data_IF_660581917884
#
_entry.id   IF_660581917884
#
_cell.length_a   1.000
_cell.length_b   1.000
_cell.length_c   1.000
_cell.angle_alpha   90.00
_cell.angle_beta   90.00
_cell.angle_gamma   90.00
#
_symmetry.space_group_name_H-M   'P 1'
#
loop_
_entity.id
_entity.type
_entity.pdbx_description
1 polymer ?
#
# COMPACT_ATOMS: atom_id res chain seq x y z
N UNK A 1 -12.76 0.55 -18.65
CA UNK A 1 -11.56 0.48 -18.79
C UNK A 1 -11.61 1.64 -17.17
N UNK A 2 -10.50 0.66 -16.47
CA UNK A 2 -10.85 1.26 -14.89
C UNK A 2 -9.04 1.69 -14.52
N UNK A 3 -8.59 2.26 -13.19
CA UNK A 3 -7.57 2.48 -12.80
C UNK A 3 -7.24 1.35 -11.83
N UNK A 4 -5.84 1.04 -12.12
CA UNK A 4 -5.46 -0.29 -11.40
C UNK A 4 -4.48 0.66 -9.94
N UNK A 5 -4.40 0.16 -8.73
CA UNK A 5 -3.88 0.59 -7.86
C UNK A 5 -2.73 -0.57 -7.70
N UNK A 6 -1.76 -0.81 -6.73
CA UNK A 6 -0.63 -1.77 -6.00
C UNK A 6 -0.31 -1.10 -5.03
N UNK A 7 0.25 -1.38 -3.64
CA UNK A 7 0.56 -0.93 -2.36
C UNK A 7 1.15 -1.72 -1.96
N UNK A 8 2.74 -1.15 -1.49
CA UNK A 8 3.16 -1.87 -0.64
C UNK A 8 3.23 -1.28 0.81
N UNK A 9 2.69 -2.29 1.53
CA UNK A 9 2.23 -2.07 3.04
C UNK A 9 3.45 -2.45 4.30
N UNK A 10 3.74 -1.60 5.21
CA UNK A 10 4.62 -2.02 6.36
C UNK A 10 3.54 -2.17 7.31
N UNK A 11 4.00 -3.66 8.08
CA UNK A 11 2.77 -4.46 8.86
C UNK A 11 3.81 -4.36 10.00
N UNK A 12 4.76 -3.48 10.46
CA UNK A 12 5.32 -3.69 11.89
C UNK A 12 5.40 -2.33 12.03
N UNK A 13 5.40 -1.27 11.47
CA UNK A 13 5.31 0.60 12.06
C UNK A 13 3.64 0.57 12.53
N UNK A 14 3.50 1.24 13.78
CA UNK A 14 2.59 1.21 14.72
C UNK A 14 2.20 2.80 14.84
N UNK A 15 3.09 3.68 14.35
CA UNK A 15 3.29 5.47 15.06
C UNK A 15 3.29 5.91 13.67
N UNK A 16 2.74 7.29 13.23
CA UNK A 16 2.88 7.82 12.27
C UNK A 16 3.85 8.94 12.74
N UNK A 17 5.24 8.88 13.31
CA UNK A 17 6.37 9.62 13.34
C UNK A 17 7.07 8.64 13.06
N UNK A 18 7.07 7.39 13.80
CA UNK A 18 7.91 6.57 12.77
C UNK A 18 7.77 6.38 11.05
N UNK A 19 6.42 5.83 11.00
CA UNK A 19 5.89 6.19 9.45
C UNK A 19 6.47 7.90 8.69
N UNK A 20 6.77 8.73 8.92
CA UNK A 20 6.62 9.78 8.07
C UNK A 20 8.91 9.20 8.22
N UNK A 21 9.32 8.75 9.15
CA UNK A 21 10.73 8.72 9.38
C UNK A 21 11.09 7.99 8.04
N UNK A 22 10.41 6.52 7.78
CA UNK A 22 10.78 5.64 6.88
C UNK A 22 10.25 5.72 5.69
N UNK A 23 9.30 6.73 5.36
CA UNK A 23 8.45 7.53 4.17
C UNK A 23 10.16 8.34 3.92
N UNK A 24 10.44 8.93 4.71
CA UNK A 24 11.14 10.08 4.33
C UNK A 24 12.48 8.96 3.53
N UNK A 25 13.13 8.30 4.30
CA UNK A 25 14.10 7.56 3.72
C UNK A 25 14.02 6.84 2.45
N UNK A 26 12.63 6.41 2.46
CA UNK A 26 12.66 5.64 0.86
C UNK A 26 12.05 6.47 -0.54
N UNK A 27 11.69 7.73 -0.07
CA UNK A 27 11.58 8.78 -0.76
C UNK A 27 12.48 9.18 -1.16
N UNK A 28 13.27 9.96 -0.61
CA UNK A 28 14.90 10.40 -0.99
C UNK A 28 15.51 9.13 -1.88
N UNK A 29 15.50 7.79 -1.52
CA UNK A 29 16.26 6.86 -2.22
C UNK A 29 15.18 6.71 -3.84
N UNK A 30 14.08 6.59 -4.01
CA UNK A 30 13.17 7.02 -4.92
C UNK A 30 13.50 8.11 -6.09
N UNK A 31 13.96 9.37 -5.29
CA UNK A 31 14.11 10.94 -5.81
C UNK A 31 15.34 10.79 -6.61
N UNK A 32 16.10 9.90 -5.76
CA UNK A 32 17.78 10.16 -6.31
C UNK A 32 18.06 8.81 -7.29
N UNK A 33 17.08 7.61 -7.45
CA UNK A 33 17.07 6.90 -8.33
C UNK A 33 16.22 7.67 -9.64
N UNK A 34 15.73 8.31 -9.66
CA UNK A 34 15.04 9.25 -10.31
C UNK A 34 13.73 8.28 -10.86
N UNK A 35 13.02 7.10 -9.50
CA UNK A 35 11.99 6.41 -10.30
C UNK A 35 10.60 7.09 -9.79
N UNK A 36 11.03 8.46 -9.03
CA UNK A 36 9.96 9.47 -8.84
C UNK A 36 10.37 10.78 -9.30
N UNK A 37 9.86 11.82 -9.39
CA UNK A 37 10.26 13.24 -9.36
C UNK A 37 10.12 13.77 -8.10
N UNK A 38 10.94 14.80 -7.82
CA UNK A 38 11.02 16.01 -6.35
C UNK A 38 10.27 16.66 -6.35
N UNK A 39 8.67 16.33 -6.90
CA UNK A 39 7.85 17.69 -6.32
C UNK A 39 6.37 17.00 -6.34
N UNK A 40 5.69 17.31 -5.28
CA UNK A 40 4.40 17.11 -5.24
C UNK A 40 3.18 17.13 -6.55
N UNK A 41 2.57 16.60 -6.67
CA UNK A 41 1.33 16.13 -7.64
C UNK A 41 -0.07 16.22 -7.07
N UNK A 42 -1.18 15.83 -7.91
CA UNK A 42 -2.62 15.77 -7.60
C UNK A 42 -2.81 14.23 -8.62
N UNK A 43 -2.28 13.74 -9.24
CA UNK A 43 -1.96 12.54 -9.90
C UNK A 43 -2.28 11.36 -9.36
N UNK A 44 -3.00 11.34 -8.41
CA UNK A 44 -3.82 9.93 -7.89
C UNK A 44 -4.92 10.23 -7.59
N UNK A 45 -5.99 10.49 -8.37
CA UNK A 45 -7.36 10.87 -8.65
C UNK A 45 -7.78 12.10 -7.47
N UNK A 46 -6.64 12.87 -7.45
CA UNK A 46 -7.13 14.31 -6.41
C UNK A 46 -7.62 13.82 -4.75
N UNK A 47 -6.88 12.78 -4.70
CA UNK A 47 -7.33 12.07 -3.32
C UNK A 47 -5.93 12.77 -2.34
N UNK A 48 -5.15 13.85 -2.80
CA UNK A 48 -3.56 14.19 -1.75
C UNK A 48 -2.81 14.55 -2.42
N UNK A 49 -1.59 14.61 -1.90
CA UNK A 49 -0.41 15.35 -2.69
C UNK A 49 0.35 13.84 -2.83
N UNK A 50 0.44 13.14 -3.96
CA UNK A 50 1.35 12.74 -4.48
C UNK A 50 3.00 13.00 -5.18
N UNK A 51 3.51 11.67 -5.93
CA UNK A 51 4.79 12.27 -6.33
C UNK A 51 4.74 11.35 -7.60
N UNK A 52 5.01 12.34 -8.92
CA UNK A 52 4.35 12.07 -10.41
C UNK A 52 5.71 10.61 -10.38
N UNK A 53 6.18 9.74 -11.68
CA UNK A 53 6.85 9.00 -11.54
C UNK A 53 7.88 9.93 -12.14
N UNK A 54 9.13 9.43 -12.41
CA UNK A 54 10.16 9.87 -12.77
C UNK A 54 10.82 9.21 -13.75
N UNK A 55 11.87 9.60 -14.72
CA UNK A 55 12.35 9.04 -15.73
C UNK A 55 12.71 7.66 -15.71
N UNK A 56 12.77 6.73 -14.90
CA UNK A 56 13.21 5.80 -14.52
C UNK A 56 12.52 4.70 -13.64
N UNK A 57 11.31 5.27 -13.39
CA UNK A 57 9.96 4.65 -12.83
C UNK A 57 10.01 3.11 -13.23
N UNK A 58 10.22 2.50 -14.64
CA UNK A 58 10.29 1.04 -14.77
C UNK A 58 11.22 0.28 -14.14
N UNK A 59 11.81 1.15 -13.68
CA UNK A 59 13.03 -0.10 -12.87
C UNK A 59 12.40 -0.57 -11.64
N UNK A 60 11.68 -0.20 -10.93
CA UNK A 60 10.34 -0.63 -9.83
C UNK A 60 9.92 -1.75 -10.53
N UNK A 61 9.19 -1.55 -12.11
CA UNK A 61 8.58 -2.92 -12.50
C UNK A 61 10.02 -3.99 -13.04
N UNK A 62 10.67 -4.23 -12.58
CA UNK A 62 11.88 -5.17 -13.34
C UNK A 62 12.49 -4.49 -14.92
N UNK A 63 12.31 -3.10 -14.93
CA UNK A 63 13.29 -2.92 -16.10
C UNK A 63 12.83 -2.84 -17.91
N UNK A 64 11.20 -4.05 -17.91
CA UNK A 64 10.77 -4.20 -19.14
C UNK A 64 9.19 -3.65 -19.62
N UNK A 65 9.71 -2.84 -20.42
CA UNK A 65 8.98 -1.94 -21.03
C UNK A 65 7.63 -2.72 -21.15
N UNK A 66 6.28 -2.71 -20.76
CA UNK A 66 5.06 -3.29 -21.13
C UNK A 66 4.41 -2.19 -21.94
N UNK A 67 4.73 -2.66 -23.47
CA UNK A 67 4.26 -1.92 -24.77
C UNK A 67 2.45 -1.32 -24.64
N UNK A 68 1.80 -1.87 -23.78
CA UNK A 68 0.14 -2.15 -23.27
C UNK A 68 -0.13 -1.01 -22.22
N UNK A 69 0.74 -0.95 -21.08
CA UNK A 69 0.85 -0.32 -20.31
C UNK A 69 1.53 1.03 -19.85
N UNK A 70 2.54 1.28 -20.33
CA UNK A 70 3.94 2.31 -19.91
C UNK A 70 5.22 2.55 -20.96
N UNK A 71 4.67 1.84 -21.80
CA UNK A 71 6.32 1.99 -23.21
C UNK A 71 6.23 3.15 -23.69
N UNK A 72 5.83 3.81 -23.16
CA UNK A 72 5.72 5.40 -23.50
C UNK A 72 5.86 6.22 -22.07
N UNK A 73 7.24 7.06 -21.61
CA UNK A 73 7.25 7.53 -20.29
C UNK A 73 6.47 9.03 -20.59
N UNK A 74 6.84 9.57 -21.57
CA UNK A 74 6.34 11.19 -21.89
C UNK A 74 4.76 10.60 -22.35
N UNK A 75 4.46 10.14 -22.31
CA UNK A 75 2.55 9.79 -22.38
C UNK A 75 1.94 9.61 -20.51
N UNK A 76 2.88 8.36 -20.04
CA UNK A 76 2.51 7.92 -18.71
C UNK A 76 2.99 9.29 -17.54
N UNK A 77 3.61 9.95 -18.00
CA UNK A 77 4.16 11.20 -16.90
C UNK A 77 2.81 12.17 -17.11
N UNK A 78 2.26 12.35 -17.91
CA UNK A 78 1.26 13.52 -18.60
C UNK A 78 -0.11 13.15 -17.56
N UNK A 79 -0.35 12.14 -17.40
CA UNK A 79 -1.56 11.76 -16.80
C UNK A 79 -1.61 11.74 -14.80
N UNK A 80 -2.88 12.14 -15.12
CA UNK A 80 -3.24 12.73 -13.49
C UNK A 80 -3.63 11.58 -12.69
N UNK A 81 -3.25 10.10 -12.94
CA UNK A 81 -3.69 8.89 -12.60
C UNK A 81 -2.69 7.74 -12.44
N UNK A 82 -1.16 8.56 -12.28
CA UNK A 82 -0.10 7.30 -12.39
C UNK A 82 0.79 7.92 -11.64
N UNK A 83 0.69 8.66 -10.11
CA UNK A 83 1.10 9.29 -8.93
C UNK A 83 1.97 8.01 -7.74
N UNK A 84 2.45 7.94 -7.45
CA UNK A 84 2.98 7.47 -5.96
C UNK A 84 2.33 8.15 -5.06
N UNK A 85 0.80 7.83 -4.08
CA UNK A 85 0.57 7.92 -3.08
C UNK A 85 1.27 7.38 -2.08
N UNK A 86 1.73 8.37 -0.84
CA UNK A 86 2.47 7.91 0.03
C UNK A 86 1.40 8.11 1.46
N UNK A 87 1.35 6.84 2.31
CA UNK A 87 0.13 6.87 3.99
C UNK A 87 1.42 6.94 4.84
N UNK A 88 1.24 7.59 5.93
CA UNK A 88 1.64 7.92 7.13
C UNK A 88 1.25 8.01 8.46
N UNK A 89 0.07 7.71 8.43
CA UNK A 89 -0.84 7.82 9.28
C UNK A 89 -1.96 6.43 9.21
N UNK A 90 -2.68 6.75 9.59
CA UNK A 90 -3.95 5.07 10.16
C UNK A 90 -4.62 5.10 8.99
N UNK A 91 -4.36 4.40 8.01
CA UNK A 91 -4.53 4.57 6.64
C UNK A 91 -5.62 3.03 6.53
N UNK A 92 -6.62 2.82 5.40
CA UNK A 92 -6.67 1.47 5.09
C UNK A 92 -6.30 1.62 3.69
N UNK A 93 -6.10 0.22 3.17
CA UNK A 93 -5.34 -0.12 1.89
C UNK A 93 -6.69 -1.44 1.48
N UNK A 94 -7.13 -0.92 -0.05
CA UNK A 94 -8.06 -2.40 -0.44
C UNK A 94 -8.06 -2.41 -1.81
N UNK A 95 -8.33 -3.56 -1.94
CA UNK A 95 -9.14 -3.58 -3.29
C UNK A 95 -10.46 -3.54 -3.24
N UNK A 96 -10.89 -2.22 -4.14
CA UNK A 96 -12.05 -1.92 -4.38
C UNK A 96 -13.17 -2.37 -5.44
N UNK A 97 -12.79 -3.32 -5.96
CA UNK A 97 -13.85 -4.38 -6.71
C UNK A 97 -13.50 -5.80 -6.34
N UNK A 98 -14.68 -6.71 -6.00
CA UNK A 98 -15.30 -7.93 -5.73
C UNK A 98 -15.79 -7.94 -4.29
N UNK A 99 -16.08 -9.10 -4.07
CA UNK A 99 -16.15 -9.96 -2.20
C UNK A 99 -15.10 -10.19 -1.36
N UNK A 100 -15.47 -9.48 -0.60
CA UNK A 100 -13.92 -9.61 0.32
C UNK A 100 -14.37 -11.11 1.30
N UNK A 101 -13.67 -12.09 0.75
CA UNK A 101 -13.78 -13.29 1.76
C UNK A 101 -13.64 -12.99 3.34
N UNK A 102 -13.81 -14.34 3.79
CA UNK A 102 -13.58 -14.52 5.70
C UNK A 102 -11.87 -14.19 5.96
N UNK A 103 -11.25 -13.59 7.02
CA UNK A 103 -10.15 -13.42 7.39
C UNK A 103 -9.92 -14.92 8.16
N UNK A 104 -8.61 -15.31 8.44
CA UNK A 104 -8.03 -15.95 9.36
C UNK A 104 -7.62 -15.68 10.54
N UNK A 105 -7.98 -16.15 11.88
CA UNK A 105 -7.75 -16.08 12.99
C UNK A 105 -6.26 -15.93 13.16
N UNK A 106 -5.21 -15.30 13.49
CA UNK A 106 -4.06 -15.56 13.56
C UNK A 106 -3.45 -16.84 14.41
N UNK A 107 -4.02 -17.04 15.38
CA UNK A 107 -4.17 -17.38 16.86
C UNK A 107 -4.34 -19.07 16.83
N UNK A 108 -6.04 -19.28 16.20
CA UNK A 108 -6.70 -20.45 16.02
C UNK A 108 -7.12 -21.17 14.34
N UNK A 109 -6.92 -19.76 13.72
CA UNK A 109 -7.32 -20.43 11.94
C UNK A 109 -8.46 -20.61 11.95
N UNK A 110 -9.54 -20.10 12.84
CA UNK A 110 -10.53 -19.80 12.55
C UNK A 110 -10.81 -18.95 11.66
N UNK A 111 -12.35 -19.14 10.60
CA UNK A 111 -12.37 -17.84 9.69
C UNK A 111 -13.33 -16.96 10.62
N UNK A 112 -13.20 -15.61 10.44
CA UNK A 112 -13.85 -14.58 10.64
C UNK A 112 -14.44 -14.09 9.87
N UNK A 113 -15.71 -13.96 9.68
CA UNK A 113 -15.99 -12.95 8.99
C UNK A 113 -15.58 -11.76 8.61
N UNK A 114 -15.80 -11.14 6.88
CA UNK A 114 -14.71 -9.48 6.56
C UNK A 114 -15.52 -8.90 8.10
N UNK A 115 -16.61 -8.29 8.14
CA UNK A 115 -17.63 -7.20 8.60
C UNK A 115 -16.76 -7.35 10.27
N UNK A 116 -16.76 -8.21 10.62
CA UNK A 116 -15.47 -8.13 12.15
C UNK A 116 -14.44 -7.55 11.73
N UNK A 117 -13.76 -7.60 10.62
CA UNK A 117 -12.68 -7.00 10.30
C UNK A 117 -12.82 -5.31 10.35
N UNK A 118 -13.67 -5.33 9.04
CA UNK A 118 -13.53 -3.33 9.00
C UNK A 118 -14.12 -2.88 10.21
N UNK A 119 -15.29 -3.27 11.10
CA UNK A 119 -15.69 -2.90 12.63
C UNK A 119 -14.73 -2.36 13.08
N UNK A 120 -13.61 -3.45 13.30
CA UNK A 120 -12.53 -3.06 14.19
C UNK A 120 -11.19 -2.41 13.53
N UNK A 121 -11.43 -2.41 12.18
CA UNK A 121 -10.44 -1.41 10.99
C UNK A 121 -11.13 0.27 11.52
N UNK A 122 -12.47 0.44 11.27
CA UNK A 122 -13.36 1.73 12.01
C UNK A 122 -12.41 2.09 13.12
N UNK A 123 -12.64 1.38 14.44
CA UNK A 123 -12.51 1.78 15.51
C UNK A 123 -10.90 2.10 15.26
N UNK A 124 -10.24 1.62 15.09
CA UNK A 124 -9.14 1.50 14.96
C UNK A 124 -8.54 2.98 13.89
N UNK A 125 -9.31 3.47 13.11
CA UNK A 125 -9.10 4.51 12.09
C UNK A 125 -9.31 5.86 13.19
N UNK A 126 -10.21 5.60 14.26
CA UNK A 126 -11.00 6.37 14.54
C UNK A 126 -10.06 6.76 16.28
N UNK A 127 -9.36 5.65 16.43
CA UNK A 127 -8.28 6.02 17.53
C UNK A 127 -9.07 5.04 18.67
N UNK A 128 -10.21 4.68 18.83
CA UNK A 128 -11.24 3.57 19.74
C UNK A 128 -10.37 2.72 19.88
N UNK A 129 -9.47 1.74 19.44
CA UNK A 129 -9.77 0.57 19.41
C UNK A 129 -8.17 0.03 18.50
N UNK A 130 -7.16 -1.18 19.05
CA UNK A 130 -6.30 -1.68 18.03
C UNK A 130 -6.31 -3.54 17.95
N UNK A 131 -7.56 -3.74 18.45
CA UNK A 131 -7.78 -5.16 18.58
C UNK A 131 -8.82 -5.80 17.58
N UNK A 132 -9.16 -6.80 16.87
CA UNK A 132 -10.35 -7.61 17.20
C UNK A 132 -10.38 -9.18 18.15
N UNK A 133 -11.63 -9.24 18.39
CA UNK A 133 -11.63 -10.63 19.00
C UNK A 133 -11.96 -11.27 18.24
N UNK A 134 -11.64 -12.82 18.53
CA UNK A 134 -11.95 -13.95 17.59
C UNK A 134 -12.84 -14.75 18.11
N UNK A 135 -14.28 -14.95 17.47
CA UNK A 135 -15.62 -15.44 18.31
C UNK A 135 -15.20 -16.98 18.52
N UNK A 136 -14.17 -17.81 17.70
CA UNK A 136 -14.00 -18.65 18.12
C UNK A 136 -13.13 -19.31 19.49
N UNK A 137 -11.90 -18.66 19.56
CA UNK A 137 -11.25 -19.06 20.56
C UNK A 137 -11.39 -17.68 21.49
N UNK A 138 -12.40 -16.30 21.51
CA UNK A 138 -12.00 -15.31 22.46
C UNK A 138 -11.11 -14.52 23.00
N UNK A 139 -10.21 -14.90 21.82
CA UNK A 139 -8.44 -13.92 22.23
C UNK A 139 -8.49 -12.55 21.24
N UNK A 140 -8.40 -11.52 22.31
CA UNK A 140 -8.38 -10.12 21.63
C UNK A 140 -6.96 -10.15 20.57
N UNK A 141 -7.08 -10.26 19.54
CA UNK A 141 -5.58 -9.52 18.65
C UNK A 141 -5.59 -8.28 18.04
N UNK A 142 -4.11 -8.15 18.25
CA UNK A 142 -3.56 -6.87 17.28
C UNK A 142 -4.16 -6.69 15.88
N UNK A 143 -4.94 -5.40 15.58
CA UNK A 143 -5.11 -5.44 14.25
C UNK A 143 -4.32 -5.91 13.42
N UNK A 144 -3.32 -5.28 13.39
CA UNK A 144 -2.03 -5.37 12.51
C UNK A 144 -2.02 -7.11 11.86
N UNK A 145 -1.93 -7.73 13.32
CA UNK A 145 -2.05 -9.64 13.04
C UNK A 145 -2.73 -9.55 11.68
N UNK A 146 -4.11 -9.42 11.66
CA UNK A 146 -4.83 -10.35 10.86
C UNK A 146 -4.68 -9.85 8.98
N UNK A 147 -4.13 -10.85 8.88
CA UNK A 147 -3.53 -10.53 7.58
C UNK A 147 -4.96 -10.65 6.24
N UNK A 148 -5.36 -9.98 5.56
CA UNK A 148 -6.09 -10.24 4.54
C UNK A 148 -5.41 -10.06 2.81
N UNK A 149 -5.61 -11.13 2.06
CA UNK A 149 -4.76 -10.46 0.60
C UNK A 149 -5.20 -9.30 -0.02
N UNK A 150 -6.94 -8.67 0.29
CA UNK A 150 -7.12 -7.49 -0.18
C UNK A 150 -7.48 -6.31 0.33
N UNK A 151 -7.29 -6.44 1.81
CA UNK A 151 -7.51 -5.35 2.91
C UNK A 151 -6.46 -5.19 3.95
N UNK A 152 -5.66 -4.41 3.91
CA UNK A 152 -5.25 -4.04 4.79
C UNK A 152 -5.25 -2.46 5.41
N UNK A 153 -4.84 -2.82 6.98
CA UNK A 153 -5.40 -1.75 8.21
C UNK A 153 -3.42 -1.07 8.51
N UNK A 154 -3.27 0.15 7.83
CA UNK A 154 -1.95 0.20 7.71
C UNK A 154 -1.18 1.84 8.34
N UNK A 155 -0.41 1.81 8.73
CA UNK A 155 0.31 2.98 8.97
C UNK A 155 0.88 3.63 8.26
N UNK A 156 2.17 2.82 7.48
CA UNK A 156 2.86 3.24 6.48
C UNK A 156 2.71 2.37 5.04
N UNK A 157 2.18 2.85 4.47
CA UNK A 157 2.13 2.53 3.02
C UNK A 157 2.59 3.69 1.69
N UNK A 158 3.31 2.82 0.50
CA UNK A 158 3.60 3.41 -0.71
C UNK A 158 2.45 2.76 -1.87
N UNK A 159 1.51 3.66 -2.38
CA UNK A 159 0.34 3.35 -3.41
C UNK A 159 1.02 3.68 -4.75
N UNK A 160 1.13 3.06 -5.90
CA UNK A 160 1.75 3.14 -7.49
C UNK A 160 0.44 3.12 -8.15
N UNK A 161 -0.16 3.99 -8.39
CA UNK A 161 -1.27 3.89 -9.07
C UNK A 161 -1.00 3.99 -11.04
N UNK A 162 -1.83 3.07 -11.40
CA UNK A 162 -1.42 2.52 -13.06
C UNK A 162 -0.09 2.66 -13.27
N UNK A 163 0.71 1.76 -12.68
CA UNK A 163 1.93 1.31 -12.91
C UNK A 163 1.77 -0.12 -13.13
N UNK A 164 2.77 -0.85 -14.12
CA UNK A 164 3.19 -2.19 -14.39
C UNK A 164 3.48 -2.77 -12.98
N UNK A 165 3.53 -4.17 -13.02
CA UNK A 165 3.31 -4.87 -11.33
C UNK A 165 4.84 -4.50 -11.10
N UNK A 166 4.70 -4.05 -9.51
CA UNK A 166 6.08 -4.49 -9.06
C UNK A 166 7.43 -5.26 -9.03
N UNK A 167 8.72 -5.12 -9.54
CA UNK A 167 9.55 -6.33 -8.94
C UNK A 167 9.85 -6.60 -7.93
N UNK A 168 9.81 -8.04 -7.75
CA UNK A 168 10.08 -8.51 -6.68
C UNK A 168 11.56 -7.99 -5.99
N UNK A 169 12.33 -7.78 -6.63
CA UNK A 169 13.51 -7.07 -6.25
C UNK A 169 13.47 -5.53 -5.46
N UNK A 170 12.20 -5.22 -5.98
CA UNK A 170 11.86 -3.46 -5.96
C UNK A 170 11.49 -3.67 -4.86
N UNK A 171 10.75 -4.53 -4.30
CA UNK A 171 10.10 -5.17 -3.04
C UNK A 171 10.28 -5.07 -1.94
N UNK A 172 11.55 -5.99 -2.24
CA UNK A 172 12.84 -6.80 -0.96
C UNK A 172 13.37 -5.16 -1.05
N UNK A 173 13.92 -4.05 -1.87
CA UNK A 173 14.56 -3.38 -1.64
C UNK A 173 13.74 -2.37 -0.93
N UNK A 174 12.63 -1.92 -1.08
CA UNK A 174 11.77 -0.98 -0.26
C UNK A 174 11.59 -1.94 0.67
N UNK A 175 11.59 -3.02 1.32
CA UNK A 175 11.70 -3.76 2.77
C UNK A 175 12.71 -3.56 3.51
N UNK A 176 13.98 -3.87 2.60
CA UNK A 176 15.27 -3.78 3.21
C UNK A 176 15.54 -2.51 3.65
N UNK A 177 15.33 -0.90 2.96
CA UNK A 177 15.21 0.15 3.55
C UNK A 177 14.37 0.47 4.92
N UNK A 178 13.12 -0.07 4.61
CA UNK A 178 12.63 0.10 5.84
C UNK A 178 12.89 -0.76 7.43
N UNK A 179 13.72 -1.86 6.79
CA UNK A 179 14.06 -2.75 7.94
C UNK A 179 13.24 -3.63 8.54
N UNK A 180 12.17 -3.77 7.89
CA UNK A 180 10.36 -4.43 8.27
C UNK A 180 10.10 -5.35 7.13
N UNK A 181 9.56 -6.03 7.62
CA UNK A 181 8.58 -6.73 6.66
C UNK A 181 7.42 -6.18 6.08
N UNK A 182 7.23 -6.22 4.73
CA UNK A 182 6.16 -5.35 3.51
C UNK A 182 5.19 -6.86 3.03
N UNK A 183 4.39 -6.38 3.01
CA UNK A 183 3.19 -6.99 2.05
C UNK A 183 2.62 -6.39 1.39
N UNK A 184 1.86 -6.79 0.21
CA UNK A 184 1.56 -6.07 -1.29
C UNK A 184 -0.29 -6.44 -1.12
N UNK A 185 -0.49 -5.68 -1.45
CA UNK A 185 -2.14 -5.62 -2.34
C UNK A 185 -2.35 -4.94 -3.48
N UNK A 186 -2.90 -5.61 -4.64
CA UNK A 186 -3.26 -5.07 -6.04
C UNK A 186 -4.76 -4.62 -5.61
N UNK A 187 -5.32 -3.83 -6.33
CA UNK A 187 -6.61 -3.40 -6.35
C UNK A 187 -6.88 -3.02 -7.93
N UNK A 188 -8.23 -3.07 -8.34
CA UNK A 188 -8.50 -1.93 -9.41
C UNK A 188 -9.63 -1.41 -8.64
N UNK A 189 -9.96 0.27 -9.36
CA UNK A 189 -11.03 1.45 -8.99
C UNK A 189 -11.75 1.39 -10.42
#
# INVERSE_FOLDING_TARGET
MGDYNQAIIDVEVTTAEHARELASDVLAWLIAEQIIEDRLCDGCLGEGACYPPGPRFMQACGGKEDAALNGNYAEFSRMATNGLKVLTGRSVVCNHQGEFGPVACPECTALSPIDNLWEAGEMWFEHKGDTMICDSCGRAIMLSRWIHPDVGFVVLAFQFWNWSPLSDEFIAAVSARLGHRVATITGKV
#
